data_IF_135844123196
#
_entry.id   IF_135844123196
#
_cell.length_a   1.000
_cell.length_b   1.000
_cell.length_c   1.000
_cell.angle_alpha   90.00
_cell.angle_beta   90.00
_cell.angle_gamma   90.00
#
_symmetry.space_group_name_H-M   'P 1'
#
loop_
_entity.id
_entity.type
_entity.pdbx_description
1 polymer ?
#
# COMPACT_ATOMS: atom_id res chain seq x y z
N UNK A 1 20.99 8.33 20.88
CA UNK A 1 20.02 8.74 19.38
C UNK A 1 21.01 9.95 19.35
N UNK A 2 21.30 11.16 20.11
CA UNK A 2 21.72 12.22 19.35
C UNK A 2 23.25 12.23 18.70
N UNK A 3 23.98 10.50 18.96
CA UNK A 3 25.26 10.78 18.44
C UNK A 3 25.51 10.44 17.00
N UNK A 4 24.31 8.98 16.63
CA UNK A 4 23.26 8.55 15.43
C UNK A 4 22.86 9.41 14.09
N UNK A 5 22.28 10.68 15.02
CA UNK A 5 21.62 11.70 14.18
C UNK A 5 22.93 13.02 13.91
N UNK A 6 23.83 13.22 14.34
CA UNK A 6 25.01 13.76 13.94
C UNK A 6 25.84 12.80 13.06
N UNK A 7 26.00 11.59 12.93
CA UNK A 7 26.60 11.17 12.24
C UNK A 7 25.90 11.06 10.82
N UNK A 8 24.62 10.57 11.16
CA UNK A 8 23.96 11.08 10.18
C UNK A 8 23.87 12.21 8.80
N UNK A 9 23.68 13.59 9.75
CA UNK A 9 23.43 14.77 9.41
C UNK A 9 25.35 14.86 8.55
N UNK A 10 26.45 14.22 9.41
CA UNK A 10 27.77 14.81 8.68
C UNK A 10 28.14 13.94 7.97
N UNK A 11 27.09 12.86 6.99
CA UNK A 11 27.42 11.49 6.28
C UNK A 11 28.16 10.66 6.53
N UNK A 12 28.62 10.72 8.05
CA UNK A 12 29.38 9.38 8.85
C UNK A 12 28.36 8.64 9.38
N UNK A 13 27.43 7.69 8.93
CA UNK A 13 26.33 6.80 9.27
C UNK A 13 27.13 5.60 9.01
N UNK A 14 27.22 4.75 9.23
CA UNK A 14 27.58 3.58 8.96
C UNK A 14 26.15 2.63 8.77
N UNK A 15 25.59 3.06 7.50
CA UNK A 15 24.00 2.41 7.20
C UNK A 15 24.19 1.16 6.68
N UNK A 16 23.60 -0.27 7.21
CA UNK A 16 23.73 -1.66 6.31
C UNK A 16 22.49 -1.67 6.00
N UNK A 17 21.99 -2.93 5.12
CA UNK A 17 21.17 -4.01 5.31
C UNK A 17 20.96 -4.83 6.47
N UNK A 18 19.96 -5.01 6.29
CA UNK A 18 19.35 -6.32 7.22
C UNK A 18 20.11 -7.85 6.62
N UNK A 19 20.50 -7.78 5.36
CA UNK A 19 21.12 -9.01 4.94
C UNK A 19 22.39 -8.70 5.01
N UNK A 20 23.50 -7.51 4.87
CA UNK A 20 24.42 -7.73 5.24
C UNK A 20 25.39 -7.48 7.02
N UNK A 21 24.12 -7.11 7.65
CA UNK A 21 24.40 -7.07 9.22
C UNK A 21 24.83 -8.64 9.53
N UNK A 22 23.69 -10.08 8.91
CA UNK A 22 24.49 -11.22 9.64
C UNK A 22 26.07 -11.67 9.15
N UNK A 23 26.40 -10.97 7.69
CA UNK A 23 28.02 -11.67 7.50
C UNK A 23 28.55 -10.61 8.39
N UNK A 24 28.52 -9.51 9.07
CA UNK A 24 29.18 -8.74 9.85
C UNK A 24 28.94 -9.56 11.46
N UNK A 25 28.19 -9.88 11.81
CA UNK A 25 27.97 -10.47 12.49
C UNK A 25 28.63 -11.49 13.04
N UNK A 26 28.53 -12.74 11.86
CA UNK A 26 29.43 -13.70 11.73
C UNK A 26 30.73 -13.26 11.76
N UNK A 27 31.10 -12.83 11.42
CA UNK A 27 33.12 -12.19 10.82
C UNK A 27 33.53 -11.62 12.29
N UNK A 28 32.74 -10.82 12.98
CA UNK A 28 33.54 -9.66 13.56
C UNK A 28 32.69 -10.18 15.47
N UNK A 29 30.90 -10.71 15.50
CA UNK A 29 30.30 -11.08 16.49
C UNK A 29 29.85 -9.72 17.06
N UNK A 30 28.32 -10.33 17.42
CA UNK A 30 27.36 -9.41 17.48
C UNK A 30 27.64 -7.89 18.76
N UNK A 31 28.79 -8.16 19.32
CA UNK A 31 29.07 -6.87 20.23
C UNK A 31 29.84 -5.60 19.23
N UNK A 32 30.97 -6.22 18.75
CA UNK A 32 31.68 -5.23 17.92
C UNK A 32 30.95 -4.67 16.48
N UNK A 33 29.62 -5.41 16.20
CA UNK A 33 28.45 -5.22 15.21
C UNK A 33 27.80 -3.88 15.51
N UNK A 34 27.43 -4.28 17.08
CA UNK A 34 26.74 -3.26 17.81
C UNK A 34 27.21 -2.29 17.63
N UNK A 35 28.47 -1.82 17.78
CA UNK A 35 29.51 -0.64 18.00
C UNK A 35 29.82 -0.19 17.02
N UNK A 36 29.46 -1.05 15.60
CA UNK A 36 29.75 0.10 14.18
C UNK A 36 29.08 0.46 13.80
N UNK A 37 27.70 -0.18 13.43
CA UNK A 37 26.83 -0.17 13.03
C UNK A 37 25.36 0.97 13.35
N UNK A 38 25.79 1.77 12.69
CA UNK A 38 24.86 2.95 13.15
C UNK A 38 23.20 2.66 12.94
N UNK A 39 22.79 2.25 11.51
CA UNK A 39 21.92 2.11 11.25
C UNK A 39 21.14 1.15 10.31
N UNK A 40 20.46 -0.48 10.75
CA UNK A 40 20.15 -1.44 10.08
C UNK A 40 18.51 -0.77 9.52
N UNK A 41 18.93 -1.08 7.99
CA UNK A 41 17.98 -0.93 7.20
C UNK A 41 17.22 -2.39 6.56
N UNK A 42 16.13 -2.54 6.68
CA UNK A 42 15.21 -4.06 6.54
C UNK A 42 13.81 -3.60 5.51
N UNK A 43 13.31 -4.27 5.07
CA UNK A 43 12.79 -4.17 4.29
C UNK A 43 11.66 -5.47 4.32
N UNK A 44 11.34 -5.23 4.18
CA UNK A 44 9.77 -6.45 4.33
C UNK A 44 8.74 -6.40 2.88
N UNK A 45 8.27 -7.42 2.20
CA UNK A 45 7.79 -7.47 1.28
C UNK A 45 6.57 -8.48 1.45
N UNK A 46 5.63 -7.93 1.21
CA UNK A 46 3.85 -8.72 2.01
C UNK A 46 3.03 -7.83 1.70
N UNK A 47 2.05 -8.58 1.52
CA UNK A 47 0.65 -7.91 1.05
C UNK A 47 0.19 -7.04 2.12
N UNK A 48 -0.08 -5.49 1.54
CA UNK A 48 -0.11 -4.26 3.06
C UNK A 48 -1.67 -3.78 2.59
N UNK A 49 -2.41 -3.94 3.74
CA UNK A 49 -3.59 -2.79 3.52
C UNK A 49 -2.83 -1.43 3.77
N UNK A 50 -3.99 -0.65 2.73
CA UNK A 50 -3.61 0.52 2.55
C UNK A 50 -2.99 0.73 1.25
N UNK A 51 -2.81 -0.67 0.58
CA UNK A 51 -2.53 -0.11 -0.60
C UNK A 51 -4.10 -0.12 -2.24
N UNK A 52 -3.76 0.79 -2.79
CA UNK A 52 -5.08 1.05 -3.99
C UNK A 52 -4.33 1.81 -5.23
N UNK A 53 -5.01 1.66 -6.10
CA UNK A 53 -4.87 2.92 -7.41
C UNK A 53 -5.73 3.66 -7.45
N UNK A 54 -5.57 4.96 -7.91
CA UNK A 54 -6.50 5.61 -9.07
C UNK A 54 -6.04 5.49 -10.40
N UNK A 55 -7.37 5.17 -11.04
CA UNK A 55 -7.45 4.80 -12.40
C UNK A 55 -8.22 6.26 -13.00
N UNK A 56 -7.80 6.47 -13.93
CA UNK A 56 -8.45 7.67 -14.99
C UNK A 56 -8.45 6.92 -16.21
N UNK A 57 -10.45 6.79 -16.72
CA UNK A 57 -10.68 6.16 -17.53
C UNK A 57 -10.56 6.87 -19.01
N UNK A 58 -10.53 8.12 -19.08
CA UNK A 58 -10.50 8.92 -20.14
C UNK A 58 -12.43 9.13 -20.51
N UNK A 59 -12.53 10.18 -21.09
CA UNK A 59 -14.01 10.33 -21.54
C UNK A 59 -14.32 9.60 -22.76
N UNK A 60 -15.78 9.07 -22.26
CA UNK A 60 -16.37 8.95 -23.68
C UNK A 60 -17.43 9.81 -24.11
N UNK A 61 -17.93 9.51 -25.40
CA UNK A 61 -18.59 10.10 -25.88
C UNK A 61 -20.10 10.05 -26.48
N UNK A 62 -21.05 10.05 -26.21
CA UNK A 62 -20.94 11.34 -25.68
C UNK A 62 -20.95 11.35 -23.44
N UNK A 63 -20.16 11.97 -23.31
CA UNK A 63 -19.62 12.50 -21.91
C UNK A 63 -20.05 12.07 -20.68
N UNK A 64 -19.67 11.07 -19.58
CA UNK A 64 -20.17 10.70 -18.70
C UNK A 64 -19.26 11.31 -17.43
N UNK A 65 -20.47 11.58 -16.43
CA UNK A 65 -19.62 12.07 -14.74
C UNK A 65 -20.00 10.91 -14.15
N UNK A 66 -18.82 9.99 -13.62
CA UNK A 66 -19.33 8.40 -13.03
C UNK A 66 -19.68 8.91 -11.39
N UNK A 67 -20.56 8.19 -11.10
CA UNK A 67 -21.08 8.18 -9.23
C UNK A 67 -21.04 7.11 -8.86
N UNK A 68 -21.68 5.97 -9.76
CA UNK A 68 -20.65 4.65 -9.08
C UNK A 68 -20.12 4.20 -10.34
N UNK A 69 -19.31 3.58 -9.43
CA UNK A 69 -18.02 2.70 -10.59
C UNK A 69 -17.75 1.26 -10.22
N UNK A 70 -17.76 0.12 -10.97
CA UNK A 70 -17.40 -0.87 -10.44
C UNK A 70 -16.17 -1.68 -11.48
N UNK A 71 -15.67 -2.46 -11.24
CA UNK A 71 -14.43 -3.19 -12.20
C UNK A 71 -14.44 -4.44 -11.56
N UNK A 72 -14.63 -5.28 -12.51
CA UNK A 72 -15.43 -6.56 -12.48
C UNK A 72 -15.82 -6.86 -11.36
N UNK A 73 -16.56 -6.37 -11.04
CA UNK A 73 -17.96 -6.52 -9.93
C UNK A 73 -17.49 -6.28 -8.61
N UNK A 74 -16.25 -5.64 -8.72
CA UNK A 74 -15.38 -4.76 -7.25
C UNK A 74 -16.17 -3.27 -7.68
N UNK A 75 -16.41 -2.82 -5.64
CA UNK A 75 -16.83 -1.29 -6.10
C UNK A 75 -15.34 -0.88 -6.37
N UNK A 76 -15.23 0.87 -6.98
CA UNK A 76 -14.51 1.52 -6.88
C UNK A 76 -14.81 2.91 -6.23
N UNK A 77 -14.01 3.77 -6.15
CA UNK A 77 -14.64 5.15 -5.11
C UNK A 77 -14.53 5.65 -6.06
N UNK A 78 -15.53 6.66 -6.68
CA UNK A 78 -15.71 7.53 -7.89
C UNK A 78 -16.18 8.97 -7.22
N UNK A 79 -16.27 10.13 -7.53
CA UNK A 79 -16.35 11.29 -6.66
C UNK A 79 -15.06 12.32 -6.71
N UNK A 80 -14.01 11.37 -7.26
CA UNK A 80 -12.82 12.65 -7.37
C UNK A 80 -12.83 14.10 -8.67
N UNK A 81 -13.60 12.99 -9.45
CA UNK A 81 -13.85 13.83 -10.90
C UNK A 81 -14.73 12.94 -11.81
N UNK A 82 -14.71 13.71 -12.99
CA UNK A 82 -15.56 13.07 -13.61
C UNK A 82 -15.39 11.77 -14.20
N UNK A 83 -14.71 11.14 -14.78
CA UNK A 83 -13.66 9.62 -14.88
C UNK A 83 -12.99 9.37 -13.92
N UNK A 84 -13.05 9.23 -12.89
CA UNK A 84 -11.73 9.03 -11.77
C UNK A 84 -12.69 7.93 -10.70
N UNK A 85 -11.96 7.34 -11.00
CA UNK A 85 -12.02 6.14 -9.47
C UNK A 85 -10.64 5.59 -8.74
N UNK A 86 -10.95 5.39 -7.36
CA UNK A 86 -9.94 4.91 -6.44
C UNK A 86 -10.91 2.87 -5.92
N UNK A 87 -9.53 2.57 -6.37
CA UNK A 87 -10.44 1.17 -6.14
C UNK A 87 -8.57 0.65 -4.93
N UNK A 88 -9.29 0.20 -3.73
CA UNK A 88 -8.60 -0.15 -2.06
C UNK A 88 -8.55 -2.00 -2.81
N UNK A 89 -7.45 -2.45 -2.78
CA UNK A 89 -6.80 -3.91 -2.67
C UNK A 89 -7.74 -4.72 -1.74
N UNK A 90 -8.26 -3.86 -0.24
CA UNK A 90 -9.11 -4.61 0.38
C UNK A 90 -10.58 -5.17 0.02
N UNK A 91 -11.16 -4.36 -0.99
CA UNK A 91 -12.29 -4.24 -1.45
C UNK A 91 -12.63 -5.57 -2.20
N UNK A 92 -13.86 -5.78 -1.61
CA UNK A 92 -14.76 -7.48 -1.94
C UNK A 92 -15.53 -7.18 -3.32
N UNK A 93 -15.48 -8.11 -4.36
CA UNK A 93 -16.26 -8.44 -5.20
C UNK A 93 -17.32 -8.41 -4.65
N UNK A 94 -18.80 -7.93 -5.13
CA UNK A 94 -19.97 -8.02 -5.32
C UNK A 94 -20.79 -9.16 -5.22
N UNK A 95 -20.46 -9.81 -5.86
CA UNK A 95 -20.30 -11.08 -6.50
C UNK A 95 -19.72 -12.43 -6.07
N UNK A 96 -18.43 -12.07 -5.96
CA UNK A 96 -17.31 -13.20 -5.39
C UNK A 96 -16.93 -12.99 -4.31
N UNK A 97 -17.10 -12.07 -3.30
CA UNK A 97 -16.49 -12.14 -2.02
C UNK A 97 -15.40 -12.10 -1.76
N UNK A 98 -14.42 -12.62 -1.00
CA UNK A 98 -13.44 -12.91 -0.60
C UNK A 98 -12.75 -13.39 -2.24
N UNK A 99 -13.12 -14.71 -2.58
CA UNK A 99 -12.64 -15.04 -4.19
C UNK A 99 -11.94 -13.70 -5.28
N UNK A 100 -12.29 -13.12 -4.55
CA UNK A 100 -11.84 -11.56 -5.80
C UNK A 100 -12.07 -10.01 -5.58
N UNK A 101 -11.05 -9.59 -5.40
CA UNK A 101 -11.46 -8.13 -4.81
C UNK A 101 -10.53 -7.18 -5.40
N UNK A 102 -10.39 -5.87 -5.05
CA UNK A 102 -9.48 -5.23 -5.43
C UNK A 102 -8.24 -5.46 -5.70
N UNK A 103 -7.51 -6.11 -4.69
CA UNK A 103 -6.11 -6.77 -4.99
C UNK A 103 -5.94 -7.69 -6.20
N UNK A 104 -6.59 -8.24 -7.18
CA UNK A 104 -6.96 -8.94 -8.03
C UNK A 104 -7.20 -8.34 -9.14
N UNK A 105 -7.99 -7.07 -9.27
CA UNK A 105 -8.65 -6.03 -10.29
C UNK A 105 -7.32 -5.12 -10.35
N UNK A 106 -6.27 -4.55 -9.41
CA UNK A 106 -5.09 -4.31 -9.98
C UNK A 106 -4.13 -5.19 -10.59
N UNK A 107 -3.58 -6.23 -9.79
CA UNK A 107 -3.15 -7.41 -10.22
C UNK A 107 -3.25 -7.55 -12.01
N UNK A 108 -4.86 -8.08 -12.47
CA UNK A 108 -5.42 -8.11 -13.52
C UNK A 108 -5.02 -6.03 -14.80
N UNK A 109 -4.93 -5.02 -13.94
CA UNK A 109 -4.15 -3.68 -14.92
C UNK A 109 -2.70 -4.26 -15.01
N UNK A 110 -2.18 -4.66 -14.11
CA UNK A 110 -0.45 -4.65 -14.01
C UNK A 110 -0.50 -5.94 -15.03
N UNK A 111 -1.16 -7.16 -15.31
CA UNK A 111 -1.10 -7.84 -16.70
C UNK A 111 -1.84 -7.79 -17.86
N UNK A 112 -2.63 -6.38 -17.80
CA UNK A 112 -3.09 -6.27 -19.36
C UNK A 112 -4.23 -6.36 -19.16
N UNK A 113 -5.02 -7.44 -18.44
CA UNK A 113 -6.10 -7.96 -18.60
C UNK A 113 -7.31 -7.43 -18.96
N UNK A 114 -8.24 -7.42 -19.32
CA UNK A 114 -9.74 -6.97 -19.92
C UNK A 114 -10.13 -6.93 -18.35
N UNK A 115 -10.43 -5.47 -18.35
CA UNK A 115 -11.41 -5.55 -16.78
C UNK A 115 -13.07 -4.93 -17.14
N UNK A 116 -13.82 -5.42 -16.75
CA UNK A 116 -15.26 -4.86 -17.21
C UNK A 116 -16.02 -3.64 -16.21
N UNK A 117 -15.54 -2.17 -16.60
CA UNK A 117 -16.36 -1.14 -16.22
C UNK A 117 -17.20 -1.14 -16.28
N UNK A 118 -18.23 -1.27 -15.15
CA UNK A 118 -19.30 -0.31 -15.46
C UNK A 118 -19.78 0.94 -14.41
N UNK A 119 -20.07 1.97 -15.06
CA UNK A 119 -20.22 3.00 -14.48
C UNK A 119 -21.77 4.15 -14.40
N UNK A 120 -22.53 4.21 -13.81
CA UNK A 120 -23.49 4.79 -13.46
C UNK A 120 -23.61 6.21 -13.17
N UNK A 121 -24.27 7.33 -13.91
CA UNK A 121 -24.30 8.82 -13.44
C UNK A 121 -25.99 9.36 -13.12
N UNK A 122 -25.65 10.42 -12.70
CA UNK A 122 -27.24 10.79 -12.74
C UNK A 122 -27.63 11.68 -13.49
N UNK A 123 -26.47 12.12 -14.62
CA UNK A 123 -26.90 12.53 -16.02
C UNK A 123 -26.68 14.23 -15.94
N UNK A 124 -26.54 14.87 -16.02
CA UNK A 124 -26.45 16.62 -16.53
C UNK A 124 -26.60 16.91 -18.11
N UNK A 125 -26.87 18.17 -18.63
CA UNK A 125 -26.88 18.79 -20.02
C UNK A 125 -25.45 19.16 -20.15
N UNK A 126 -24.11 18.74 -19.41
CA UNK A 126 -22.85 18.96 -20.13
C UNK A 126 -22.22 17.27 -19.91
N UNK A 127 -23.18 16.38 -19.32
CA UNK A 127 -22.38 14.86 -18.84
C UNK A 127 -23.66 14.00 -19.48
N UNK A 128 -24.46 14.27 -20.58
CA UNK A 128 -25.70 13.67 -20.68
C UNK A 128 -25.61 12.34 -20.63
N UNK A 129 -24.95 11.28 -20.93
CA UNK A 129 -24.23 9.62 -20.71
C UNK A 129 -24.51 9.32 -19.07
N UNK A 130 -25.54 8.63 -19.01
CA UNK A 130 -26.28 7.83 -17.65
C UNK A 130 -25.44 6.49 -17.41
N UNK A 131 -24.77 6.26 -18.00
CA UNK A 131 -24.68 4.65 -18.04
C UNK A 131 -23.55 4.26 -19.17
N UNK A 132 -22.39 3.20 -18.51
CA UNK A 132 -21.37 2.79 -19.33
C UNK A 132 -21.12 1.21 -18.66
N UNK A 133 -21.19 0.51 -20.15
CA UNK A 133 -20.71 -0.77 -20.36
C UNK A 133 -19.52 -0.92 -21.04
N UNK A 134 -18.34 -1.35 -20.22
CA UNK A 134 -17.14 -1.48 -21.51
C UNK A 134 -16.44 -2.36 -20.90
N UNK A 135 -14.98 -2.73 -21.62
CA UNK A 135 -13.33 -3.04 -20.94
C UNK A 135 -12.52 -2.52 -20.97
N UNK A 136 -11.88 -1.90 -20.11
CA UNK A 136 -10.61 -1.43 -19.70
C UNK A 136 -9.37 -2.17 -19.32
N UNK A 137 -8.27 -2.12 -19.88
CA UNK A 137 -7.50 -2.01 -19.42
C UNK A 137 -6.22 -1.43 -19.37
N UNK A 138 -4.40 -1.74 -18.90
CA UNK A 138 -3.62 -1.11 -18.65
C UNK A 138 -3.72 0.30 -20.16
N UNK A 139 -3.93 -0.27 -21.11
CA UNK A 139 -3.08 0.47 -22.31
C UNK A 139 -4.18 0.94 -23.13
N UNK A 140 -5.96 1.12 -22.39
CA UNK A 140 -6.66 1.94 -23.26
C UNK A 140 -7.30 2.91 -21.64
N UNK A 141 -6.69 3.08 -20.38
CA UNK A 141 -7.09 3.84 -19.91
C UNK A 141 -6.04 5.17 -19.84
N UNK A 142 -6.31 6.47 -19.78
CA UNK A 142 -5.43 7.55 -19.44
C UNK A 142 -4.63 7.47 -18.85
N UNK A 143 -4.88 6.99 -17.34
CA UNK A 143 -3.60 6.67 -16.31
C UNK A 143 -4.15 6.08 -14.88
N UNK A 144 -3.02 5.00 -14.88
CA UNK A 144 -3.27 4.42 -13.48
C UNK A 144 -1.83 4.53 -12.90
N UNK A 145 -2.01 4.78 -11.21
CA UNK A 145 -1.17 5.03 -10.67
C UNK A 145 -1.30 4.31 -9.07
N UNK A 146 -0.39 3.69 -8.60
CA UNK A 146 -0.75 3.24 -7.25
C UNK A 146 -0.32 4.04 -6.10
N UNK A 147 -1.51 3.83 -5.22
CA UNK A 147 -1.44 5.02 -3.94
C UNK A 147 -1.35 4.28 -2.93
N UNK A 148 -0.86 4.36 -1.60
CA UNK A 148 -0.81 4.21 -0.62
C UNK A 148 -0.82 5.40 0.56
N UNK A 149 -1.39 5.43 1.18
CA UNK A 149 -1.92 6.64 2.08
C UNK A 149 -1.29 6.18 3.24
N UNK A 150 -0.84 5.13 3.57
CA UNK A 150 -0.23 5.12 4.77
C UNK A 150 1.42 4.10 4.93
N UNK A 151 2.48 4.60 3.82
CA UNK A 151 3.47 3.85 3.57
C UNK A 151 4.58 4.51 4.50
N UNK A 152 5.08 5.94 4.69
CA UNK A 152 5.61 6.34 5.10
C UNK A 152 5.26 7.32 6.52
N UNK A 153 5.90 6.74 7.17
CA UNK A 153 5.41 7.14 8.96
C UNK A 153 6.75 7.79 9.48
N UNK A 154 7.17 8.60 10.25
CA UNK A 154 8.26 9.27 11.05
C UNK A 154 8.55 8.42 12.52
N UNK A 155 6.86 7.96 12.62
CA UNK A 155 6.59 7.11 13.86
C UNK A 155 5.39 6.74 13.73
N UNK A 156 5.90 5.14 14.50
CA UNK A 156 4.32 4.34 14.49
C UNK A 156 4.23 4.09 15.99
N UNK A 157 2.87 3.41 16.03
CA UNK A 157 2.83 2.84 17.56
C UNK A 157 3.83 1.59 17.81
N UNK A 158 4.46 1.71 18.85
CA UNK A 158 5.20 0.71 19.52
C UNK A 158 4.43 0.20 20.54
N UNK A 159 4.09 -1.57 20.70
CA UNK A 159 3.47 -2.26 21.61
C UNK A 159 4.65 -3.14 22.44
N UNK A 160 4.29 -2.80 23.55
CA UNK A 160 5.54 -3.06 24.93
C UNK A 160 4.68 -3.47 25.77
N UNK A 161 5.42 -4.24 26.96
CA UNK A 161 4.56 -5.31 27.27
C UNK A 161 5.28 -5.01 29.18
N UNK A 162 4.60 -4.03 30.00
CA UNK A 162 4.95 -3.83 31.65
C UNK A 162 5.17 -4.76 32.32
N UNK A 163 4.27 -6.05 32.21
CA UNK A 163 4.41 -7.14 33.35
C UNK A 163 5.91 -8.17 33.07
N UNK A 164 5.98 -8.96 34.27
CA UNK A 164 7.34 -9.80 34.73
C UNK A 164 6.74 -10.76 33.24
N UNK A 165 5.90 -10.92 32.47
CA UNK A 165 5.88 -12.15 31.71
C UNK A 165 6.00 -12.17 29.84
N UNK A 166 6.78 -12.76 29.65
CA UNK A 166 6.39 -12.44 27.82
C UNK A 166 4.91 -12.68 27.09
N UNK A 167 4.46 -12.02 26.87
CA UNK A 167 3.29 -12.00 26.25
C UNK A 167 3.46 -12.35 24.37
N UNK A 168 2.95 -13.59 23.88
CA UNK A 168 2.73 -14.18 22.20
C UNK A 168 1.52 -13.06 21.85
N UNK A 169 1.61 -12.61 20.66
CA UNK A 169 0.70 -11.70 20.20
C UNK A 169 0.60 -12.32 18.40
N UNK A 170 -0.08 -12.06 17.73
CA UNK A 170 -0.04 -12.64 16.26
C UNK A 170 0.71 -11.47 15.37
N UNK A 171 1.76 -10.55 16.45
CA UNK A 171 2.11 -9.37 15.41
C UNK A 171 3.83 -9.59 16.33
N UNK A 172 4.27 -10.39 16.86
CA UNK A 172 5.11 -10.84 17.73
C UNK A 172 4.92 -10.94 19.10
N UNK A 173 6.70 -11.44 19.56
CA UNK A 173 6.28 -11.39 20.98
C UNK A 173 6.83 -10.50 21.88
N UNK A 174 5.72 -10.25 22.77
CA UNK A 174 6.00 -8.64 23.69
C UNK A 174 7.15 -8.96 24.88
N UNK A 175 8.04 -8.58 25.01
CA UNK A 175 9.72 -8.58 26.07
C UNK A 175 8.61 -8.34 27.53
N UNK A 176 9.17 -9.09 28.25
CA UNK A 176 8.75 -8.01 29.69
C UNK A 176 9.54 -7.19 30.32
N UNK A 177 9.18 -6.38 30.96
CA UNK A 177 9.58 -5.09 31.40
C UNK A 177 9.86 -3.98 30.24
N UNK A 178 9.51 -3.60 29.17
CA UNK A 178 9.28 -2.95 28.44
C UNK A 178 10.53 -3.08 27.54
N UNK A 179 10.84 -5.05 27.24
CA UNK A 179 11.64 -5.00 26.54
C UNK A 179 11.99 -5.16 25.11
N UNK A 180 10.46 -4.72 24.25
CA UNK A 180 11.07 -4.14 22.73
C UNK A 180 10.73 -2.53 22.90
N UNK A 181 10.92 -1.86 23.58
CA UNK A 181 10.83 -0.94 23.09
C UNK A 181 11.72 0.29 23.95
N UNK A 182 12.78 0.53 23.69
CA UNK A 182 14.62 1.39 24.68
C UNK A 182 14.87 2.13 23.93
#
# INVERSE_FOLDING_TARGET
>A
MHEINEKIKAGKAIVVTAEEVIGMVEENGYKKTAETVDVVTTGTFGPMCSSGVFVNFGHSNPPIRMAKVTLNDVPAFAGLAAVDAYVGATEMSLKRGMEYGGAHVIEDFIAGKDIALHAESYGTDCYPRKEIDTYVNKDNVNQIYMFNPRNCYQNYAAATNSTGKTIYTYMGTLLPHYGNVT
#
